data_IF_918089206124
#
_entry.id   IF_918089206124
#
_cell.length_a   1.000
_cell.length_b   1.000
_cell.length_c   1.000
_cell.angle_alpha   90.00
_cell.angle_beta   90.00
_cell.angle_gamma   90.00
#
_symmetry.space_group_name_H-M   'P 1'
#
loop_
_entity.id
_entity.type
_entity.pdbx_description
1 polymer ?
#
# COMPACT_ATOMS: atom_id res chain seq x y z
N UNK A 1 14.62 17.69 -10.60
CA UNK A 1 13.54 16.30 -10.55
C UNK A 1 12.55 17.04 -10.14
N UNK A 2 12.50 17.62 -9.10
CA UNK A 2 11.10 18.79 -8.47
C UNK A 2 10.47 19.96 -9.10
N UNK A 3 11.49 20.48 -9.98
CA UNK A 3 11.18 21.65 -11.26
C UNK A 3 10.35 20.83 -12.14
N UNK A 4 10.91 19.68 -12.56
CA UNK A 4 10.47 18.77 -13.51
C UNK A 4 9.26 18.24 -13.59
N UNK A 5 9.07 17.43 -12.41
CA UNK A 5 7.55 17.00 -11.55
C UNK A 5 6.95 18.64 -11.79
N UNK A 6 7.14 19.16 -11.04
CA UNK A 6 6.17 20.37 -10.89
C UNK A 6 5.43 20.73 -12.34
N UNK A 7 6.18 21.04 -13.38
CA UNK A 7 5.91 21.37 -14.30
C UNK A 7 5.19 20.38 -15.43
N UNK A 8 5.47 19.41 -14.74
CA UNK A 8 4.81 18.30 -15.93
C UNK A 8 3.49 18.21 -15.58
N UNK A 9 3.44 17.64 -14.19
CA UNK A 9 2.19 17.14 -13.41
C UNK A 9 1.10 18.55 -13.12
N UNK A 10 2.07 19.18 -12.20
CA UNK A 10 1.52 19.86 -11.11
C UNK A 10 0.81 21.08 -11.66
N UNK A 11 1.58 21.78 -12.47
CA UNK A 11 1.21 23.03 -12.99
C UNK A 11 0.53 23.58 -14.43
N UNK A 12 -0.14 22.59 -14.46
CA UNK A 12 -1.04 22.37 -15.59
C UNK A 12 -2.72 21.52 -15.01
N UNK A 13 -3.53 22.83 -14.86
CA UNK A 13 -4.58 22.27 -14.02
C UNK A 13 -5.26 21.36 -14.99
N UNK A 14 -5.40 21.06 -16.07
CA UNK A 14 -5.99 20.01 -16.78
C UNK A 14 -5.43 18.51 -16.73
N UNK A 15 -4.71 18.24 -16.45
CA UNK A 15 -3.88 16.96 -15.63
C UNK A 15 -3.38 16.93 -14.09
N UNK A 16 -3.68 18.05 -13.21
CA UNK A 16 -3.72 18.15 -11.73
C UNK A 16 -4.08 17.17 -10.87
N UNK A 17 -5.79 17.22 -11.23
CA UNK A 17 -6.53 16.26 -10.38
C UNK A 17 -6.41 15.27 -10.82
N UNK A 18 -5.73 14.40 -12.37
CA UNK A 18 -6.26 13.43 -12.45
C UNK A 18 -4.63 12.52 -12.01
N UNK A 19 -3.91 13.28 -12.10
CA UNK A 19 -2.34 12.77 -11.36
C UNK A 19 -2.59 12.85 -10.26
N UNK A 20 -3.45 13.51 -9.20
CA UNK A 20 -3.35 13.11 -7.55
C UNK A 20 -4.49 11.90 -7.56
N UNK A 21 -5.37 11.87 -8.31
CA UNK A 21 -5.81 10.62 -7.82
C UNK A 21 -5.56 9.63 -8.54
N UNK A 22 -4.55 9.50 -9.35
CA UNK A 22 -3.93 7.55 -10.01
C UNK A 22 -2.91 7.72 -8.90
N UNK A 23 -1.98 8.91 -8.81
CA UNK A 23 -0.95 8.67 -7.16
C UNK A 23 -1.59 8.32 -5.87
N UNK A 24 -2.69 9.12 -5.90
CA UNK A 24 -3.68 8.37 -4.62
C UNK A 24 -3.98 6.73 -4.34
N UNK A 25 -4.49 6.12 -5.56
CA UNK A 25 -5.38 4.82 -5.85
C UNK A 25 -3.57 4.01 -5.78
N UNK A 26 -2.71 3.91 -6.27
CA UNK A 26 -1.29 3.49 -6.74
C UNK A 26 -1.25 3.61 -5.16
N UNK A 27 -0.63 4.85 -4.52
CA UNK A 27 -0.35 4.81 -3.12
C UNK A 27 -1.20 3.80 -2.11
N UNK A 28 -2.24 3.97 -2.23
CA UNK A 28 -3.52 3.44 -1.29
C UNK A 28 -3.08 1.97 -1.35
N UNK A 29 -2.89 0.88 -2.31
CA UNK A 29 -2.54 -0.63 -2.96
C UNK A 29 -1.10 -0.79 -2.55
N UNK A 30 -0.18 0.20 -2.74
CA UNK A 30 1.37 -0.18 -2.37
C UNK A 30 1.69 0.30 -0.98
N UNK A 31 0.73 1.03 -0.08
CA UNK A 31 0.84 1.25 1.38
C UNK A 31 0.30 0.53 1.96
N UNK A 32 -1.13 0.01 1.53
CA UNK A 32 -1.74 -1.53 2.04
C UNK A 32 -0.71 -2.74 2.23
N UNK A 33 -0.39 -3.06 0.85
CA UNK A 33 0.68 -4.20 0.87
C UNK A 33 1.73 -4.14 1.72
N UNK A 34 2.58 -2.91 1.68
CA UNK A 34 3.95 -2.96 2.21
C UNK A 34 3.55 -2.89 4.10
N UNK A 35 2.57 -2.35 4.48
CA UNK A 35 1.69 -1.89 5.72
C UNK A 35 1.93 -3.64 6.36
N UNK A 36 0.90 -3.92 5.70
CA UNK A 36 0.41 -5.56 6.21
C UNK A 36 1.52 -6.46 5.65
N UNK A 37 2.32 -6.03 5.08
CA UNK A 37 3.93 -7.20 5.17
C UNK A 37 4.73 -6.86 5.87
N UNK A 38 5.00 -5.77 6.10
CA UNK A 38 5.85 -5.57 7.88
C UNK A 38 5.02 -5.68 8.89
N UNK A 39 3.52 -5.68 9.40
CA UNK A 39 3.26 -5.98 10.26
C UNK A 39 3.47 -7.46 10.17
N UNK A 40 2.82 -8.66 9.38
CA UNK A 40 3.06 -9.52 8.99
C UNK A 40 4.82 -10.30 9.69
N UNK A 41 5.30 -9.47 9.21
CA UNK A 41 6.77 -9.64 9.11
C UNK A 41 7.42 -9.81 10.94
N UNK A 42 6.59 -8.53 11.50
CA UNK A 42 6.97 -7.67 12.73
C UNK A 42 6.29 -8.88 14.01
N UNK A 43 4.88 -9.44 13.80
CA UNK A 43 4.27 -10.49 14.18
C UNK A 43 4.21 -11.76 14.23
N UNK A 44 5.17 -12.27 13.45
CA UNK A 44 5.43 -13.30 12.75
C UNK A 44 5.48 -14.82 13.93
N UNK A 45 4.37 -15.84 13.99
CA UNK A 45 4.08 -16.49 15.24
C UNK A 45 3.35 -15.99 16.32
N UNK A 46 2.63 -15.14 16.10
CA UNK A 46 1.93 -14.72 17.18
C UNK A 46 0.73 -14.13 15.81
N UNK A 47 0.30 -14.38 15.19
CA UNK A 47 -0.95 -14.13 14.13
C UNK A 47 -1.70 -15.44 14.18
N UNK A 48 -2.55 -14.95 14.25
CA UNK A 48 -4.07 -16.17 13.99
C UNK A 48 -3.28 -17.09 12.60
N UNK A 49 -3.14 -16.06 11.46
CA UNK A 49 -2.82 -17.33 10.49
C UNK A 49 -1.49 -18.35 10.74
N UNK A 50 -0.36 -17.86 11.35
CA UNK A 50 0.56 -18.40 11.81
C UNK A 50 0.52 -19.64 12.69
N UNK A 51 -0.58 -19.75 14.00
CA UNK A 51 -0.96 -20.66 14.83
C UNK A 51 -2.01 -21.48 14.54
N UNK A 52 -2.82 -20.99 13.59
CA UNK A 52 -4.29 -21.86 13.44
C UNK A 52 -4.26 -22.90 12.99
N UNK A 53 -3.47 -23.49 12.45
CA UNK A 53 -3.02 -25.42 12.36
C UNK A 53 -3.05 -25.89 13.40
N UNK A 54 -2.57 -25.49 14.95
CA UNK A 54 -2.56 -26.05 15.98
C UNK A 54 -4.17 -26.46 16.56
N UNK A 55 -5.15 -25.49 16.20
CA UNK A 55 -6.64 -25.29 16.91
C UNK A 55 -7.45 -25.86 15.81
N UNK A 56 -7.28 -25.79 14.41
CA UNK A 56 -8.66 -26.22 13.77
C UNK A 56 -8.18 -27.81 13.63
N UNK A 57 -9.07 -28.40 13.81
CA UNK A 57 -9.08 -30.09 13.38
C UNK A 57 -9.75 -30.10 12.00
N UNK A 58 -8.91 -30.65 11.15
CA UNK A 58 -9.62 -31.08 10.05
C UNK A 58 -10.75 -32.03 10.00
N UNK A 59 -12.23 -31.86 9.61
CA UNK A 59 -12.86 -32.75 9.38
C UNK A 59 -12.75 -33.60 8.65
#
# INVERSE_FOLDING_TARGET
>A
IANTLYSTFFKRNSIFVATTFVGAFAFGIGFDLGVTAFWDRWNQGKQWKDIRHRYVQEE
#
